data_IF_097759472398
#
_entry.id   IF_097759472398
#
_cell.length_a   1.000
_cell.length_b   1.000
_cell.length_c   1.000
_cell.angle_alpha   90.00
_cell.angle_beta   90.00
_cell.angle_gamma   90.00
#
_symmetry.space_group_name_H-M   'P 1'
#
loop_
_entity.id
_entity.type
_entity.pdbx_description
1 polymer ?
#
# COMPACT_ATOMS: atom_id res chain seq x y z
N UNK A 1 44.99 -12.02 -8.53
CA UNK A 1 43.80 -12.65 -7.52
C UNK A 1 42.24 -12.81 -8.72
N UNK A 2 42.00 -14.13 -8.46
CA UNK A 2 40.48 -14.43 -9.25
C UNK A 2 39.75 -13.74 -7.97
N UNK A 3 38.57 -13.03 -8.78
CA UNK A 3 37.56 -12.34 -8.12
C UNK A 3 36.69 -14.36 -8.24
N UNK A 4 36.60 -13.99 -6.51
CA UNK A 4 35.75 -15.28 -6.24
C UNK A 4 34.11 -14.34 -6.39
N UNK A 5 33.59 -14.80 -6.93
CA UNK A 5 31.98 -14.66 -7.31
C UNK A 5 31.46 -15.00 -6.38
N UNK A 6 31.06 -14.24 -5.11
CA UNK A 6 30.33 -14.65 -3.74
C UNK A 6 29.06 -15.48 -4.50
N UNK A 7 29.02 -16.67 -4.31
CA UNK A 7 27.70 -17.70 -4.96
C UNK A 7 26.66 -17.23 -3.33
N UNK A 8 26.00 -16.56 -4.04
CA UNK A 8 24.90 -16.86 -3.05
C UNK A 8 24.01 -17.57 -3.50
N UNK A 9 23.78 -18.78 -2.61
CA UNK A 9 22.71 -19.83 -2.85
C UNK A 9 21.78 -19.06 -2.21
N UNK A 10 20.65 -19.93 -3.21
CA UNK A 10 18.93 -19.49 -3.66
C UNK A 10 18.45 -20.19 -2.41
N UNK A 11 17.17 -19.40 -2.36
CA UNK A 11 16.52 -19.31 -0.49
C UNK A 11 15.53 -20.57 -1.24
N UNK A 12 15.48 -22.29 -0.17
CA UNK A 12 14.16 -22.90 -0.72
C UNK A 12 13.40 -22.34 0.24
N UNK A 13 11.57 -22.21 -0.20
CA UNK A 13 10.47 -22.30 0.47
C UNK A 13 9.42 -23.33 -0.41
N UNK A 14 8.94 -24.71 0.93
CA UNK A 14 8.00 -25.28 0.04
C UNK A 14 8.53 -26.16 -1.00
N UNK A 15 9.87 -26.58 -1.33
CA UNK A 15 10.23 -27.28 -2.56
C UNK A 15 10.35 -26.55 -3.68
N UNK A 16 10.69 -24.97 -3.39
CA UNK A 16 11.03 -23.89 -4.69
C UNK A 16 11.98 -22.93 -4.34
N UNK A 17 12.97 -23.10 -4.95
CA UNK A 17 14.35 -21.88 -5.25
C UNK A 17 13.94 -20.72 -5.51
N UNK A 18 14.09 -19.83 -4.56
CA UNK A 18 13.92 -18.64 -5.22
C UNK A 18 15.37 -17.93 -5.17
N UNK A 19 15.66 -16.66 -6.53
CA UNK A 19 16.94 -16.38 -6.69
C UNK A 19 16.64 -15.45 -7.58
N UNK A 20 17.29 -14.38 -7.04
CA UNK A 20 16.89 -12.68 -7.73
C UNK A 20 18.07 -12.61 -8.43
N UNK A 21 17.60 -11.76 -9.33
CA UNK A 21 19.12 -10.62 -10.12
C UNK A 21 19.24 -9.35 -9.30
N UNK A 22 20.71 -8.94 -9.05
CA UNK A 22 20.93 -8.11 -8.41
C UNK A 22 20.38 -6.57 -8.83
N UNK A 23 20.22 -6.62 -9.90
CA UNK A 23 19.40 -5.34 -10.23
C UNK A 23 18.17 -5.56 -10.07
N UNK A 24 17.47 -6.43 -10.65
CA UNK A 24 15.99 -6.56 -9.53
C UNK A 24 15.81 -5.76 -7.92
N UNK A 25 16.79 -6.42 -7.37
CA UNK A 25 17.30 -6.55 -6.09
C UNK A 25 16.99 -4.43 -5.46
N UNK A 26 17.92 -4.43 -6.62
CA UNK A 26 18.47 -2.58 -6.66
C UNK A 26 16.87 -1.69 -7.06
N UNK A 27 16.67 -2.38 -7.78
CA UNK A 27 15.59 -1.35 -8.39
C UNK A 27 14.08 -1.58 -7.59
N UNK A 28 13.90 -2.77 -6.71
CA UNK A 28 12.90 -2.86 -5.67
C UNK A 28 12.84 -1.53 -4.47
N UNK A 29 13.63 -1.63 -4.11
CA UNK A 29 13.29 0.10 -3.28
C UNK A 29 13.34 0.80 -3.73
N UNK A 30 14.53 1.09 -4.61
CA UNK A 30 13.93 2.49 -5.47
C UNK A 30 12.87 2.98 -6.28
N UNK A 31 13.09 1.66 -7.17
CA UNK A 31 11.54 1.94 -8.28
C UNK A 31 10.23 1.98 -7.25
N UNK A 32 10.15 1.25 -6.33
CA UNK A 32 9.24 1.41 -5.19
C UNK A 32 8.92 2.72 -5.11
N UNK A 33 9.84 3.23 -4.18
CA UNK A 33 9.72 4.65 -3.54
C UNK A 33 9.46 5.72 -4.80
N UNK A 34 10.04 5.81 -6.33
CA UNK A 34 9.98 6.40 -6.99
C UNK A 34 8.57 6.29 -7.66
N UNK A 35 7.84 5.23 -7.85
CA UNK A 35 7.08 4.74 -8.35
C UNK A 35 5.48 5.49 -7.37
N UNK A 36 5.89 5.19 -6.09
CA UNK A 36 5.34 5.91 -5.19
C UNK A 36 4.82 7.15 -5.28
N UNK A 37 6.18 8.27 -5.33
CA UNK A 37 5.91 9.17 -5.01
C UNK A 37 5.19 9.78 -6.34
N UNK A 38 5.59 9.12 -7.89
CA UNK A 38 4.77 9.52 -8.74
C UNK A 38 3.43 9.19 -8.94
N UNK A 39 2.79 8.35 -8.27
CA UNK A 39 1.24 7.66 -8.24
C UNK A 39 0.53 8.65 -7.07
N UNK A 40 1.34 8.84 -5.95
CA UNK A 40 0.95 10.49 -5.00
C UNK A 40 0.53 11.49 -5.82
N UNK A 41 1.43 12.17 -6.51
CA UNK A 41 1.35 13.23 -7.45
C UNK A 41 0.26 12.91 -8.27
N UNK A 42 -0.10 11.68 -8.98
CA UNK A 42 -0.88 11.48 -10.07
C UNK A 42 -2.33 11.74 -9.20
N UNK A 43 -2.71 11.16 -8.36
CA UNK A 43 -3.60 11.26 -7.25
C UNK A 43 -4.20 12.68 -7.34
N UNK A 44 -3.15 13.61 -6.91
CA UNK A 44 -3.40 14.72 -6.54
C UNK A 44 -3.49 15.82 -7.66
N UNK A 45 -3.13 15.17 -8.86
CA UNK A 45 -3.63 16.11 -9.94
C UNK A 45 -4.93 16.39 -9.82
N UNK A 46 -5.32 17.45 -10.67
CA UNK A 46 -7.28 17.75 -10.54
C UNK A 46 -7.97 16.66 -11.27
N UNK A 47 -7.30 16.38 -12.99
CA UNK A 47 -8.12 15.30 -13.54
C UNK A 47 -8.75 14.05 -12.19
N UNK A 48 -7.50 13.90 -11.58
CA UNK A 48 -8.52 12.37 -10.65
C UNK A 48 -9.76 12.63 -9.64
N UNK A 49 -10.19 14.20 -9.33
CA UNK A 49 -10.79 14.68 -8.35
C UNK A 49 -11.99 13.28 -8.32
N UNK A 50 -12.13 12.70 -9.77
CA UNK A 50 -13.14 11.62 -10.16
C UNK A 50 -12.77 10.41 -8.49
N UNK A 51 -12.05 10.36 -8.57
CA UNK A 51 -11.49 9.07 -7.17
C UNK A 51 -12.19 10.14 -5.78
N UNK A 52 -11.77 11.21 -5.45
CA UNK A 52 -13.01 11.90 -4.58
C UNK A 52 -14.31 11.78 -3.92
N UNK A 53 -14.89 12.10 -5.16
CA UNK A 53 -16.22 11.91 -6.08
C UNK A 53 -16.50 10.43 -5.29
N UNK A 54 -16.17 9.30 -6.37
CA UNK A 54 -16.37 8.15 -5.75
C UNK A 54 -16.51 7.49 -4.12
N UNK A 55 -15.41 8.26 -3.66
CA UNK A 55 -15.24 8.05 -2.67
C UNK A 55 -16.42 8.54 -1.11
N UNK A 56 -16.74 9.79 -1.46
CA UNK A 56 -17.62 10.45 -1.07
C UNK A 56 -19.03 9.87 -1.42
N UNK A 57 -19.25 9.55 -2.12
CA UNK A 57 -20.28 8.94 -2.82
C UNK A 57 -20.60 7.70 -1.95
N UNK A 58 -19.72 6.91 -1.95
CA UNK A 58 -19.99 5.41 -1.37
C UNK A 58 -19.83 5.79 0.33
N UNK A 59 -19.08 6.77 0.65
CA UNK A 59 -19.33 7.17 2.20
C UNK A 59 -20.50 7.45 2.77
N UNK A 60 -21.10 8.43 1.81
CA UNK A 60 -22.51 9.25 1.57
C UNK A 60 -23.86 8.13 2.14
N UNK A 61 -23.29 7.05 0.84
CA UNK A 61 -24.60 6.35 0.72
C UNK A 61 -24.10 5.64 1.71
N UNK A 62 -23.18 5.02 2.69
CA UNK A 62 -22.83 4.04 3.98
C UNK A 62 -23.55 4.89 5.04
N UNK A 63 -23.39 6.11 5.26
CA UNK A 63 -24.14 6.95 6.59
C UNK A 63 -25.52 7.05 6.36
N UNK A 64 -26.16 7.33 5.26
CA UNK A 64 -27.52 7.17 4.63
C UNK A 64 -28.15 5.62 5.16
N UNK A 65 -27.50 4.99 4.71
CA UNK A 65 -28.53 3.22 4.60
C UNK A 65 -27.91 2.73 6.04
N UNK A 66 -26.89 2.89 6.81
CA UNK A 66 -26.98 2.67 7.92
C UNK A 66 -26.85 2.98 9.26
N UNK A 67 -26.57 4.49 9.20
CA UNK A 67 -26.67 5.34 10.47
C UNK A 67 -27.71 6.39 10.11
N UNK A 68 -28.50 6.94 9.66
CA UNK A 68 -29.39 7.70 8.89
C UNK A 68 -29.38 8.89 9.50
N UNK A 69 -28.26 9.28 9.12
CA UNK A 69 -27.32 10.80 9.34
C UNK A 69 -27.54 12.04 7.96
N UNK A 70 -28.76 11.42 6.99
CA UNK A 70 -29.10 12.11 6.15
C UNK A 70 -28.13 12.57 5.11
N UNK A 71 -26.62 12.34 5.24
CA UNK A 71 -25.68 12.88 4.65
C UNK A 71 -25.63 13.18 3.23
N UNK A 72 -25.20 14.26 2.73
CA UNK A 72 -25.31 14.48 1.10
C UNK A 72 -23.89 15.54 0.78
N UNK A 73 -23.54 15.12 -0.42
CA UNK A 73 -22.03 15.92 -0.43
C UNK A 73 -22.44 16.98 -1.91
N UNK A 74 -21.55 17.85 -1.47
CA UNK A 74 -21.50 19.49 -2.05
C UNK A 74 -19.96 19.27 -2.72
N UNK A 75 -19.96 20.43 -3.91
CA UNK A 75 -18.63 20.06 -4.78
C UNK A 75 -18.50 21.71 -4.34
N UNK A 76 -17.27 21.83 -4.33
CA UNK A 76 -16.82 23.25 -3.99
C UNK A 76 -16.20 23.93 -5.60
N UNK A 77 -16.68 24.75 -6.06
CA UNK A 77 -15.32 24.90 -7.48
C UNK A 77 -14.27 25.75 -7.20
N UNK A 78 -12.92 25.53 -7.54
CA UNK A 78 -12.07 26.13 -7.03
C UNK A 78 -10.85 25.77 -6.06
N UNK A 79 -12.04 25.09 -5.33
CA UNK A 79 -10.63 24.12 -3.90
C UNK A 79 -10.06 23.09 -4.95
N UNK A 80 -8.67 22.95 -4.33
CA UNK A 80 -7.85 21.89 -4.64
C UNK A 80 -8.50 20.66 -4.65
N UNK A 81 -9.56 19.97 -3.10
CA UNK A 81 -10.37 18.91 -2.85
C UNK A 81 -11.44 19.63 -2.92
N UNK A 82 -12.64 19.74 -4.25
CA UNK A 82 -13.37 20.43 -3.94
C UNK A 82 -14.68 19.14 -3.43
N UNK A 83 -14.67 18.01 -3.15
CA UNK A 83 -15.54 17.14 -2.18
C UNK A 83 -15.89 17.20 -0.95
N UNK A 84 -17.30 17.59 -0.62
CA UNK A 84 -17.29 17.67 0.84
C UNK A 84 -18.67 16.85 1.09
N UNK A 85 -18.36 16.52 2.35
CA UNK A 85 -19.36 15.26 2.96
C UNK A 85 -20.01 16.25 4.39
N UNK A 86 -21.33 16.60 3.84
CA UNK A 86 -22.54 17.46 4.56
C UNK A 86 -23.20 16.46 5.64
N UNK A 87 -23.25 16.62 6.86
CA UNK A 87 -24.81 16.31 7.66
C UNK A 87 -25.73 17.70 7.87
N UNK A 88 -26.96 17.43 8.41
CA UNK A 88 -28.00 18.34 8.99
C UNK A 88 -27.21 18.76 9.76
N UNK A 89 -26.89 17.97 10.64
CA UNK A 89 -26.07 18.62 12.08
C UNK A 89 -24.99 19.38 12.27
N UNK A 90 -24.18 19.79 11.28
CA UNK A 90 -23.06 20.20 10.95
C UNK A 90 -21.98 19.43 10.68
N UNK A 91 -21.74 18.47 10.40
CA UNK A 91 -20.40 17.80 10.02
C UNK A 91 -20.24 17.90 9.14
N UNK A 92 -18.62 18.98 8.56
CA UNK A 92 -18.37 18.76 7.31
C UNK A 92 -17.02 18.39 7.12
N UNK A 93 -17.00 17.39 6.52
CA UNK A 93 -15.81 16.63 5.96
C UNK A 93 -14.99 16.93 4.96
N UNK A 94 -14.20 17.51 4.98
CA UNK A 94 -13.62 17.80 3.30
C UNK A 94 -12.84 16.26 2.75
N UNK A 95 -13.11 15.88 1.72
CA UNK A 95 -12.63 14.29 1.36
C UNK A 95 -10.89 14.78 0.50
N UNK A 96 -10.12 14.62 1.36
CA UNK A 96 -8.92 14.56 1.14
C UNK A 96 -8.23 13.47 0.91
N UNK A 97 -6.86 13.65 0.21
CA UNK A 97 -6.38 12.12 -0.98
C UNK A 97 -6.10 10.98 0.41
N UNK A 98 -5.53 11.79 1.48
CA UNK A 98 -5.61 10.33 2.72
C UNK A 98 -6.74 10.02 2.96
N UNK A 99 -8.11 10.68 3.15
CA UNK A 99 -9.58 10.17 3.17
C UNK A 99 -9.86 9.34 1.82
N UNK A 100 -9.26 9.23 1.08
CA UNK A 100 -9.23 8.27 -0.13
C UNK A 100 -8.57 6.93 -0.21
N UNK A 101 -7.53 6.96 0.74
CA UNK A 101 -6.95 6.07 0.98
C UNK A 101 -5.62 5.77 -0.72
N UNK A 102 -5.47 7.45 -1.31
CA UNK A 102 -4.31 7.00 -2.42
C UNK A 102 -3.17 6.75 -1.59
N UNK A 103 -2.30 7.27 -0.89
CA UNK A 103 -1.64 7.50 -0.40
C UNK A 103 -0.91 5.99 -0.57
N UNK A 104 -1.84 5.29 0.20
CA UNK A 104 -1.32 3.60 0.46
C UNK A 104 -1.38 3.03 -0.55
N UNK A 105 -2.34 3.30 -1.71
CA UNK A 105 -2.62 2.58 -2.68
C UNK A 105 -1.26 2.53 -3.72
N UNK A 106 -1.13 3.94 -3.56
CA UNK A 106 0.06 4.42 -4.01
C UNK A 106 1.74 3.90 -3.82
N UNK A 107 1.42 3.70 -2.28
CA UNK A 107 3.06 2.71 -2.25
C UNK A 107 3.06 1.35 -2.19
N UNK A 108 1.57 0.81 -1.95
CA UNK A 108 0.97 -0.72 -2.16
C UNK A 108 1.45 -0.92 -3.87
N UNK A 109 0.84 -0.75 -4.56
CA UNK A 109 1.28 -0.57 -6.23
C UNK A 109 2.35 -0.60 -6.29
N UNK A 110 3.01 0.38 -5.64
CA UNK A 110 4.75 0.87 -6.84
C UNK A 110 5.46 -0.99 -5.97
N UNK A 111 5.24 -1.52 -4.65
CA UNK A 111 5.45 -2.43 -3.78
C UNK A 111 5.92 -3.67 -5.00
N UNK A 112 4.12 -3.85 -5.22
CA UNK A 112 3.41 -4.75 -5.81
C UNK A 112 4.33 -5.00 -6.91
N UNK A 113 4.21 -3.80 -8.40
CA UNK A 113 4.94 -3.31 -9.10
C UNK A 113 6.31 -3.60 -9.24
N UNK A 114 7.13 -3.07 -8.44
CA UNK A 114 9.08 -3.72 -8.38
C UNK A 114 9.14 -5.15 -7.06
N UNK A 115 8.47 -5.55 -6.84
CA UNK A 115 8.38 -7.11 -6.21
C UNK A 115 9.47 -7.83 -7.69
N UNK A 116 10.57 -7.90 -6.87
CA UNK A 116 11.48 -9.00 -7.58
C UNK A 116 10.75 -10.10 -8.04
N UNK A 117 11.16 -10.63 -9.72
CA UNK A 117 10.66 -12.05 -9.83
C UNK A 117 12.33 -12.96 -9.63
N UNK A 118 11.37 -14.27 -9.06
CA UNK A 118 12.66 -14.96 -9.35
C UNK A 118 12.52 -15.54 -10.95
N UNK A 119 13.86 -15.95 -10.99
CA UNK A 119 14.93 -16.62 -12.22
C UNK A 119 14.28 -18.23 -12.26
N UNK A 120 13.88 -18.50 -11.80
CA UNK A 120 13.33 -20.34 -11.65
C UNK A 120 11.80 -19.91 -12.63
N UNK A 121 12.22 -20.28 -13.64
CA UNK A 121 10.90 -20.50 -14.71
C UNK A 121 9.51 -21.12 -13.94
N UNK A 122 9.09 -22.21 -13.53
CA UNK A 122 8.49 -22.67 -12.70
C UNK A 122 7.92 -21.87 -11.67
N UNK A 123 8.71 -21.10 -10.67
CA UNK A 123 8.12 -19.65 -10.01
C UNK A 123 7.64 -18.55 -10.65
N UNK A 124 8.51 -18.47 -11.68
CA UNK A 124 8.06 -16.93 -13.17
C UNK A 124 6.54 -16.92 -13.34
N UNK A 125 6.33 -18.36 -13.95
CA UNK A 125 5.21 -18.66 -14.22
C UNK A 125 3.84 -17.92 -13.98
N UNK A 126 3.33 -16.57 -14.88
CA UNK A 126 1.99 -16.05 -14.58
C UNK A 126 2.22 -14.99 -13.67
N UNK A 127 3.72 -14.56 -13.16
CA UNK A 127 4.02 -13.37 -11.90
C UNK A 127 3.16 -12.47 -12.30
N UNK A 128 2.93 -11.92 -13.62
CA UNK A 128 2.77 -10.58 -14.53
C UNK A 128 0.94 -9.96 -13.86
N UNK A 129 0.22 -11.75 -14.20
CA UNK A 129 -1.38 -11.92 -13.36
C UNK A 129 -1.24 -11.79 -12.25
N UNK A 130 -0.56 -12.77 -11.35
CA UNK A 130 -0.76 -12.20 -9.91
C UNK A 130 -0.62 -11.07 -9.45
N UNK A 131 0.46 -10.20 -10.05
CA UNK A 131 0.79 -9.05 -9.65
C UNK A 131 -0.35 -8.04 -9.92
N UNK A 132 -0.99 -8.42 -11.05
CA UNK A 132 -2.48 -7.65 -11.42
C UNK A 132 -3.41 -7.85 -10.31
N UNK A 133 -3.92 -9.15 -10.25
CA UNK A 133 -4.75 -9.90 -9.21
C UNK A 133 -4.47 -9.33 -7.69
N UNK A 134 -2.82 -8.97 -7.35
CA UNK A 134 -2.56 -8.42 -6.01
C UNK A 134 -3.04 -7.09 -5.98
N UNK A 135 -3.14 -6.23 -7.03
CA UNK A 135 -3.18 -4.85 -7.23
C UNK A 135 -4.28 -4.62 -6.90
N UNK A 136 -5.28 -5.64 -7.79
CA UNK A 136 -6.58 -5.20 -8.00
C UNK A 136 -7.22 -5.66 -6.64
N UNK A 137 -6.92 -6.63 -6.02
CA UNK A 137 -7.44 -6.89 -4.39
C UNK A 137 -7.01 -5.88 -3.05
N UNK A 138 -5.61 -5.33 -3.16
CA UNK A 138 -5.11 -4.42 -2.67
C UNK A 138 -5.84 -3.26 -2.83
N UNK A 139 -6.00 -2.33 -3.91
CA UNK A 139 -6.69 -1.68 -4.43
C UNK A 139 -8.06 -1.52 -3.68
N UNK A 140 -8.83 -2.38 -3.74
CA UNK A 140 -10.69 -2.93 -3.73
C UNK A 140 -10.42 -2.48 -2.37
N UNK A 141 -9.50 -3.49 -1.27
CA UNK A 141 -9.42 -3.31 -0.26
C UNK A 141 -9.70 -2.07 1.05
N UNK A 142 -8.72 -1.70 0.58
CA UNK A 142 -7.36 -0.05 1.21
C UNK A 142 -8.85 1.32 0.74
N UNK A 143 -9.60 0.82 -0.37
CA UNK A 143 -10.38 1.81 -0.80
C UNK A 143 -11.64 1.53 -0.07
N UNK A 144 -12.21 0.30 0.35
CA UNK A 144 -13.15 -0.21 0.84
C UNK A 144 -12.77 0.35 1.95
N UNK A 145 -12.31 -0.06 2.70
CA UNK A 145 -11.69 0.18 4.12
C UNK A 145 -11.91 2.08 4.08
N UNK A 146 -11.11 2.68 3.20
CA UNK A 146 -11.32 4.52 3.61
C UNK A 146 -12.46 4.73 3.56
N UNK A 147 -13.32 4.57 2.70
CA UNK A 147 -14.73 4.78 2.19
C UNK A 147 -15.71 4.48 4.11
N UNK A 148 -15.18 2.93 4.93
CA UNK A 148 -15.62 2.57 5.85
C UNK A 148 -15.26 3.98 7.11
N UNK A 149 -14.05 4.18 6.76
CA UNK A 149 -13.41 4.98 7.75
C UNK A 149 -14.14 6.16 7.91
N UNK A 150 -14.23 7.12 6.80
CA UNK A 150 -14.79 7.86 6.84
C UNK A 150 -16.50 8.17 7.08
N UNK A 151 -17.00 7.06 6.63
CA UNK A 151 -18.55 7.20 6.92
C UNK A 151 -18.49 6.62 8.51
N UNK A 152 -17.61 6.33 9.55
CA UNK A 152 -17.14 5.92 10.88
C UNK A 152 -17.13 7.79 11.48
N UNK A 153 -15.97 8.19 10.97
CA UNK A 153 -15.92 9.51 11.16
C UNK A 153 -16.39 10.41 10.93
N UNK A 154 -17.68 10.52 9.75
CA UNK A 154 -18.45 11.69 9.84
C UNK A 154 -19.86 11.23 10.64
N UNK A 155 -20.17 10.03 11.06
CA UNK A 155 -20.61 9.81 11.95
C UNK A 155 -20.84 10.20 13.44
N UNK A 156 -19.04 9.74 14.01
CA UNK A 156 -18.92 9.97 15.57
C UNK A 156 -19.02 11.35 15.81
N UNK A 157 -18.34 12.20 14.48
CA UNK A 157 -18.71 13.87 14.71
C UNK A 157 -19.63 14.22 15.00
N UNK A 158 -20.65 13.73 13.95
CA UNK A 158 -22.22 13.83 14.59
C UNK A 158 -22.92 14.08 15.80
N UNK A 159 -22.39 13.15 16.58
CA UNK A 159 -22.56 12.78 18.15
C UNK A 159 -21.57 13.27 18.93
N UNK A 160 -20.87 14.50 18.32
CA UNK A 160 -19.89 15.24 19.17
C UNK A 160 -18.39 14.53 19.52
N UNK A 161 -18.24 13.43 19.45
CA UNK A 161 -16.86 12.81 19.57
C UNK A 161 -15.97 13.86 19.17
N UNK A 162 -15.23 14.53 19.62
CA UNK A 162 -14.13 14.76 19.05
C UNK A 162 -12.98 14.62 17.66
N UNK A 163 -12.85 15.11 16.71
CA UNK A 163 -12.05 14.64 15.74
C UNK A 163 -10.59 14.38 16.36
N UNK A 164 -10.05 14.84 17.06
CA UNK A 164 -8.41 14.56 17.22
C UNK A 164 -8.63 12.95 18.16
N UNK A 165 -9.42 12.78 18.78
CA UNK A 165 -9.89 11.28 19.66
C UNK A 165 -9.92 10.13 18.59
N UNK A 166 -10.87 10.35 17.09
CA UNK A 166 -11.64 9.24 16.13
C UNK A 166 -10.25 9.28 15.22
N UNK A 167 -9.51 10.48 15.08
CA UNK A 167 -8.79 10.27 13.95
C UNK A 167 -7.25 9.47 14.45
N UNK A 168 -6.64 10.28 16.11
CA UNK A 168 -5.25 9.73 15.88
C UNK A 168 -5.15 8.04 16.79
N UNK A 169 -6.88 7.71 17.37
CA UNK A 169 -6.68 6.59 18.28
C UNK A 169 -7.50 5.16 17.49
N UNK A 170 -8.38 5.19 17.48
CA UNK A 170 -9.52 4.27 16.63
C UNK A 170 -9.11 4.15 15.62
N UNK A 171 -8.88 4.98 14.79
CA UNK A 171 -8.75 4.91 12.96
C UNK A 171 -7.42 4.66 12.57
N UNK A 172 -6.35 5.01 13.73
CA UNK A 172 -5.10 4.19 13.69
C UNK A 172 -4.74 2.84 13.88
N UNK A 173 -5.57 2.15 14.57
CA UNK A 173 -5.23 0.49 15.29
C UNK A 173 -6.35 0.01 13.93
N UNK A 174 -7.42 0.09 13.08
CA UNK A 174 -7.92 -0.06 11.79
C UNK A 174 -7.39 -0.13 10.96
N UNK A 175 -6.42 0.96 10.96
CA UNK A 175 -5.09 1.00 10.00
C UNK A 175 -4.31 -0.11 9.98
N UNK A 176 -3.72 0.11 11.16
CA UNK A 176 -2.83 -1.16 11.30
C UNK A 176 -2.95 -2.48 11.11
N UNK A 177 -4.43 -3.23 11.62
CA UNK A 177 -4.76 -4.23 11.53
C UNK A 177 -5.02 -4.32 9.31
N UNK A 178 -5.53 -3.47 8.83
CA UNK A 178 -5.75 -3.89 7.43
C UNK A 178 -4.52 -3.48 6.89
N UNK A 179 -3.34 -2.67 6.88
CA UNK A 179 -2.25 -2.91 6.50
C UNK A 179 -2.08 -4.59 7.16
N UNK A 180 -1.80 -4.50 7.98
CA UNK A 180 -1.50 -5.98 8.12
C UNK A 180 -1.83 -7.21 7.53
N UNK A 181 -3.15 -7.03 7.09
CA UNK A 181 -3.97 -8.41 6.41
C UNK A 181 -3.56 -7.59 4.59
N UNK A 182 -3.49 -6.68 4.40
CA UNK A 182 -2.71 -6.26 2.85
C UNK A 182 -1.22 -7.40 2.53
N UNK A 183 -0.42 -7.17 3.86
CA UNK A 183 0.88 -7.60 3.77
C UNK A 183 0.91 -9.44 3.88
N UNK A 184 -0.27 -9.68 4.28
CA UNK A 184 -0.39 -11.56 4.49
C UNK A 184 -1.23 -11.79 3.46
N UNK A 185 -1.62 -10.98 2.31
CA UNK A 185 -2.41 -11.20 1.43
C UNK A 185 -1.31 -11.12 0.37
N UNK A 186 -0.41 -10.06 0.14
CA UNK A 186 0.76 -9.87 -0.82
C UNK A 186 1.71 -11.40 -0.29
N UNK A 187 1.64 -11.67 0.70
CA UNK A 187 2.42 -13.22 1.34
C UNK A 187 2.22 -14.09 0.40
N UNK A 188 0.76 -14.21 0.42
CA UNK A 188 0.25 -15.42 -0.34
C UNK A 188 0.12 -15.52 -1.58
N UNK A 189 0.15 -14.41 -2.66
CA UNK A 189 -0.29 -14.38 -3.82
C UNK A 189 1.37 -14.06 -4.69
N UNK A 190 2.10 -12.97 -3.90
CA UNK A 190 3.56 -12.68 -4.62
C UNK A 190 4.61 -13.29 -3.56
N UNK A 191 4.85 -14.41 -2.97
CA UNK A 191 5.78 -14.71 -2.13
C UNK A 191 7.25 -14.49 -2.40
N UNK A 192 7.47 -14.17 -3.48
CA UNK A 192 8.89 -13.49 -4.01
C UNK A 192 8.87 -11.90 -4.15
N UNK A 193 7.61 -11.12 -2.86
CA UNK A 193 8.23 -10.39 -2.26
C UNK A 193 9.03 -10.47 -0.88
N UNK A 194 8.45 -11.11 -0.18
CA UNK A 194 8.92 -11.83 1.25
C UNK A 194 10.37 -12.17 0.64
N UNK A 195 10.82 -13.40 -0.21
CA UNK A 195 11.86 -14.10 -0.40
C UNK A 195 13.12 -13.03 -1.11
N UNK A 196 12.43 -11.90 -1.64
CA UNK A 196 13.47 -10.93 -1.91
C UNK A 196 14.13 -10.23 -0.98
N UNK A 197 12.97 -9.78 -0.10
CA UNK A 197 14.13 -9.64 0.93
C UNK A 197 14.39 -10.48 1.88
N UNK A 198 14.57 -11.67 2.09
CA UNK A 198 14.87 -12.16 2.76
C UNK A 198 16.56 -12.73 2.42
N UNK A 199 16.50 -12.48 0.77
CA UNK A 199 17.72 -12.73 0.28
C UNK A 199 18.36 -11.91 -0.16
N UNK A 200 17.83 -10.75 -0.42
CA UNK A 200 18.56 -8.80 -0.22
C UNK A 200 20.10 -9.50 1.59
N UNK A 201 18.84 -9.56 2.87
CA UNK A 201 19.45 -9.69 3.83
C UNK A 201 20.49 -10.84 3.53
N UNK A 202 20.78 -12.10 3.40
CA UNK A 202 21.45 -12.67 2.86
C UNK A 202 22.76 -12.32 2.43
N UNK A 203 22.04 -11.93 1.11
CA UNK A 203 23.34 -10.84 0.13
C UNK A 203 24.31 -10.07 1.76
N UNK A 204 23.85 -9.21 1.83
CA UNK A 204 23.43 -8.16 2.73
C UNK A 204 24.88 -8.45 4.16
N UNK A 205 24.38 -9.99 4.62
CA UNK A 205 25.27 -10.12 5.70
C UNK A 205 26.54 -10.46 5.48
N UNK A 206 26.41 -11.45 4.61
CA UNK A 206 27.37 -12.82 3.82
C UNK A 206 28.15 -11.19 3.72
N UNK A 207 28.71 -10.14 2.84
CA UNK A 207 28.92 -9.09 2.39
C UNK A 207 29.72 -8.30 3.51
N UNK A 208 28.81 -8.20 4.62
CA UNK A 208 29.48 -7.34 5.53
C UNK A 208 30.25 -8.02 6.65
N UNK A 209 29.61 -9.67 6.91
CA UNK A 209 30.43 -9.82 8.24
C UNK A 209 31.38 -11.46 7.25
N UNK A 210 31.18 -12.27 6.14
CA UNK A 210 32.02 -12.38 5.92
C UNK A 210 33.21 -12.30 4.68
N UNK A 211 33.24 -11.28 4.47
CA UNK A 211 34.24 -10.24 4.01
C UNK A 211 35.43 -9.56 4.83
N UNK A 212 34.53 -8.93 6.01
CA UNK A 212 35.35 -9.08 7.17
C UNK A 212 36.40 -10.24 8.00
N UNK A 213 35.66 -10.90 7.98
CA UNK A 213 36.06 -12.13 8.54
C UNK A 213 37.78 -12.49 7.65
N UNK A 214 37.61 -12.71 6.41
CA UNK A 214 38.73 -12.77 5.48
C UNK A 214 39.88 -11.85 5.52
N UNK A 215 39.33 -10.78 5.11
CA UNK A 215 40.37 -9.49 5.61
C UNK A 215 41.28 -9.41 7.43
N UNK A 216 40.26 -10.19 8.08
CA UNK A 216 41.37 -9.98 9.02
C UNK A 216 42.25 -11.07 9.48
N UNK A 217 42.12 -11.84 8.24
CA UNK A 217 42.81 -13.24 8.32
C UNK A 217 44.13 -13.13 7.39
N UNK A 218 44.39 -11.87 6.44
CA UNK A 218 44.98 -12.22 5.61
C UNK A 218 46.37 -10.62 6.21
#
# INVERSE_FOLDING_TARGET
>A
MKNQKLIVEPIERKGKQYYFSKISLILFPLGSILLAILLIEFFELRVNTWWQEITAKQACYLLNNYFNTYAYIEYIAGNTYPWIIKTIHSSNILVLPDCTGSIAISIACSIIIFTPHSKDPKIKYNIIWRKVLDIILTVSLIHLFNVVRIAFLVYFLEYGVPYHFLHESAMMILSIIIHLNIFLFCNKLIREWYMSILYSGKILYNYIFLKKNIVKTV
#
